data_IF_160775490635
#
_entry.id   IF_160775490635
#
_cell.length_a   1.000
_cell.length_b   1.000
_cell.length_c   1.000
_cell.angle_alpha   90.00
_cell.angle_beta   90.00
_cell.angle_gamma   90.00
#
_symmetry.space_group_name_H-M   'P 1'
#
loop_
_entity.id
_entity.type
_entity.pdbx_description
1 polymer ?
#
# COMPACT_ATOMS: atom_id res chain seq x y z
N UNK A 1 12.25 12.52 -28.73
CA UNK A 1 11.24 11.55 -28.18
C UNK A 1 11.49 10.29 -27.54
N UNK A 2 12.41 10.18 -26.04
CA UNK A 2 12.59 9.04 -25.43
C UNK A 2 12.34 9.00 -23.98
N UNK A 3 11.87 10.07 -23.27
CA UNK A 3 11.97 9.81 -21.75
C UNK A 3 10.49 9.18 -21.95
N UNK A 4 9.42 9.26 -22.21
CA UNK A 4 7.60 8.74 -21.95
C UNK A 4 7.56 7.52 -22.51
N UNK A 5 8.58 6.99 -23.33
CA UNK A 5 8.13 5.70 -23.72
C UNK A 5 9.29 4.13 -22.48
N UNK A 6 10.03 4.67 -21.71
CA UNK A 6 11.06 4.19 -20.89
C UNK A 6 9.95 4.02 -19.66
N UNK A 7 9.22 4.64 -19.10
CA UNK A 7 7.92 4.45 -18.35
C UNK A 7 7.56 3.09 -18.80
N UNK A 8 6.59 3.55 -19.65
CA UNK A 8 5.06 2.50 -20.12
C UNK A 8 5.86 1.41 -20.15
N UNK A 9 7.04 0.98 -20.83
CA UNK A 9 8.13 -0.39 -20.89
C UNK A 9 8.40 -0.62 -19.89
N UNK A 10 8.93 0.03 -19.29
CA UNK A 10 9.40 -0.36 -17.40
C UNK A 10 8.22 -1.06 -16.46
N UNK A 11 6.56 -0.66 -16.78
CA UNK A 11 5.54 -0.87 -16.27
C UNK A 11 5.23 -2.15 -16.73
N UNK A 12 5.16 -2.12 -18.28
CA UNK A 12 5.00 -3.75 -18.77
C UNK A 12 5.40 -4.42 -18.21
N UNK A 13 7.14 -4.45 -18.34
CA UNK A 13 8.19 -5.41 -17.99
C UNK A 13 7.56 -6.33 -16.78
N UNK A 14 7.59 -5.33 -15.41
CA UNK A 14 8.05 -5.41 -13.47
C UNK A 14 5.85 -5.71 -13.76
N UNK A 15 4.57 -5.43 -14.45
CA UNK A 15 3.17 -6.35 -14.61
C UNK A 15 3.29 -7.38 -14.71
N UNK A 16 4.63 -7.97 -16.38
CA UNK A 16 4.48 -9.22 -16.97
C UNK A 16 5.41 -10.09 -15.76
N UNK A 17 6.62 -9.34 -14.99
CA UNK A 17 7.36 -10.47 -14.19
C UNK A 17 5.89 -10.94 -12.47
N UNK A 18 5.49 -9.44 -12.35
CA UNK A 18 4.47 -10.14 -11.05
C UNK A 18 3.05 -10.87 -11.86
N UNK A 19 2.55 -10.83 -13.03
CA UNK A 19 1.78 -11.79 -12.98
C UNK A 19 2.45 -13.32 -13.51
N UNK A 20 3.83 -13.99 -13.91
CA UNK A 20 4.01 -14.81 -14.29
C UNK A 20 4.56 -15.35 -12.81
N UNK A 21 5.14 -15.15 -11.98
CA UNK A 21 5.79 -15.01 -10.41
C UNK A 21 5.26 -14.00 -9.22
N UNK A 22 3.86 -13.89 -8.64
CA UNK A 22 3.31 -13.46 -8.36
C UNK A 22 3.71 -12.90 -6.90
N UNK A 23 4.43 -13.83 -6.29
CA UNK A 23 5.68 -13.80 -4.70
C UNK A 23 6.90 -13.43 -5.63
N UNK A 24 6.79 -13.00 -7.03
CA UNK A 24 8.45 -12.23 -6.97
C UNK A 24 8.07 -10.68 -6.35
N UNK A 25 9.06 -10.98 -5.20
CA UNK A 25 9.46 -9.10 -4.38
C UNK A 25 9.93 -7.95 -5.48
N UNK A 26 10.77 -8.21 -6.50
CA UNK A 26 11.49 -7.38 -6.90
C UNK A 26 10.13 -7.09 -7.75
N UNK A 27 10.24 -7.39 -8.18
CA UNK A 27 8.51 -7.07 -9.57
C UNK A 27 7.85 -5.95 -8.85
N UNK A 28 7.06 -6.62 -7.78
CA UNK A 28 6.03 -5.26 -7.02
C UNK A 28 7.06 -4.22 -6.82
N UNK A 29 8.05 -4.21 -6.24
CA UNK A 29 9.48 -3.34 -5.94
C UNK A 29 9.63 -2.31 -7.14
N UNK A 30 9.82 -3.00 -8.38
CA UNK A 30 10.15 -2.22 -9.03
C UNK A 30 8.80 -1.49 -10.05
N UNK A 31 7.42 -2.16 -9.99
CA UNK A 31 6.14 -1.07 -10.02
C UNK A 31 5.99 -0.32 -8.93
N UNK A 32 5.95 -0.28 -7.20
CA UNK A 32 5.73 0.72 -6.83
C UNK A 32 6.97 1.99 -6.92
N UNK A 33 8.13 1.72 -7.09
CA UNK A 33 9.37 2.97 -7.09
C UNK A 33 9.34 3.50 -8.87
N UNK A 34 8.70 2.83 -9.67
CA UNK A 34 8.51 3.63 -10.81
C UNK A 34 6.89 4.23 -10.84
N UNK A 35 6.03 3.77 -10.26
CA UNK A 35 4.62 4.67 -9.91
C UNK A 35 5.42 5.78 -9.18
N UNK A 36 5.77 5.79 -8.10
CA UNK A 36 6.30 7.10 -7.32
C UNK A 36 7.52 7.93 -7.77
N UNK A 37 8.14 7.55 -9.11
CA UNK A 37 9.03 8.67 -9.68
C UNK A 37 7.84 9.35 -10.46
N UNK A 38 7.16 8.44 -11.56
CA UNK A 38 6.39 8.94 -12.44
C UNK A 38 5.19 9.89 -12.41
N UNK A 39 4.85 9.51 -11.23
CA UNK A 39 3.71 10.62 -10.74
C UNK A 39 2.40 10.83 -11.83
N UNK A 40 2.13 10.54 -12.48
CA UNK A 40 1.45 10.22 -13.67
C UNK A 40 -0.15 9.80 -13.06
N UNK A 41 -1.37 10.68 -13.09
CA UNK A 41 -2.13 10.38 -12.14
C UNK A 41 -3.06 9.07 -12.64
N UNK A 42 -2.39 8.34 -14.03
CA UNK A 42 -2.73 7.04 -13.75
C UNK A 42 -2.01 5.99 -13.29
N UNK A 43 -1.23 6.32 -12.43
CA UNK A 43 -0.21 5.03 -11.82
C UNK A 43 -0.91 5.33 -10.58
N UNK A 44 -1.17 6.74 -10.40
CA UNK A 44 -1.59 6.34 -8.38
C UNK A 44 -2.86 5.37 -8.69
N UNK A 45 -3.51 5.59 -9.36
CA UNK A 45 -4.88 4.89 -8.94
C UNK A 45 -4.59 2.71 -9.21
N UNK A 46 -3.27 2.40 -9.40
CA UNK A 46 -2.57 1.33 -9.45
C UNK A 46 -1.80 0.62 -7.95
N UNK A 47 -0.91 2.21 -7.48
CA UNK A 47 -0.25 2.24 -7.03
C UNK A 47 -0.71 1.86 -5.13
N UNK A 48 -1.88 1.74 -4.92
CA UNK A 48 -2.37 1.27 -3.63
C UNK A 48 -2.65 -0.13 -3.21
N UNK A 49 -2.85 -0.94 -4.21
CA UNK A 49 -2.48 -2.40 -4.90
C UNK A 49 -1.15 -3.43 -4.64
N UNK A 50 -0.11 -2.02 -5.53
CA UNK A 50 1.19 -2.95 -5.84
C UNK A 50 1.50 -2.48 -4.25
N UNK A 51 1.53 -1.48 -3.28
CA UNK A 51 1.96 -1.45 -1.96
C UNK A 51 1.42 -2.57 -0.90
N UNK A 52 -0.47 -2.78 -1.35
CA UNK A 52 -1.09 -3.96 -0.65
C UNK A 52 -0.08 -5.40 -0.99
N UNK A 53 0.28 -5.73 -2.24
CA UNK A 53 0.69 -6.53 -2.47
C UNK A 53 2.59 -6.92 -1.83
N UNK A 54 3.24 -5.83 -1.59
CA UNK A 54 4.32 -5.67 -0.99
C UNK A 54 3.91 -6.13 0.34
N UNK A 55 2.58 -4.89 1.03
CA UNK A 55 2.74 -5.59 2.22
C UNK A 55 2.71 -7.27 2.49
N UNK A 56 1.41 -8.02 1.90
CA UNK A 56 1.47 -9.25 1.39
C UNK A 56 3.17 -9.87 1.82
N UNK A 57 3.50 -9.25 1.12
CA UNK A 57 4.89 -10.16 0.78
C UNK A 57 6.03 -9.94 2.29
N UNK A 58 6.18 -8.62 2.45
CA UNK A 58 6.83 -8.32 3.69
C UNK A 58 6.51 -8.62 4.84
N UNK A 59 5.20 -9.09 5.37
CA UNK A 59 4.22 -9.55 5.95
C UNK A 59 5.13 -10.64 7.84
N UNK A 60 5.72 -11.56 6.80
CA UNK A 60 6.29 -12.45 7.07
C UNK A 60 7.84 -12.71 6.69
N UNK A 61 8.24 -11.34 6.09
CA UNK A 61 10.18 -11.56 6.00
C UNK A 61 10.48 -10.69 6.45
N UNK A 62 10.18 -9.34 6.28
CA UNK A 62 10.91 -7.37 6.83
C UNK A 62 10.23 -7.20 7.57
N UNK A 63 9.94 -6.93 8.66
CA UNK A 63 9.03 -6.43 9.25
C UNK A 63 9.35 -4.84 9.31
N UNK A 64 10.34 -4.50 9.21
CA UNK A 64 10.98 -3.01 8.79
C UNK A 64 10.20 -2.18 7.22
N UNK A 65 10.85 -3.03 6.21
CA UNK A 65 9.86 -2.75 5.12
C UNK A 65 8.48 -3.02 4.95
N UNK A 66 8.00 -3.89 5.77
CA UNK A 66 6.55 -4.08 5.69
C UNK A 66 6.19 -2.29 6.52
N UNK A 67 6.83 -2.14 7.51
CA UNK A 67 6.37 -0.62 8.07
C UNK A 67 6.12 0.63 6.95
N UNK A 68 7.70 0.31 6.02
CA UNK A 68 8.02 1.63 5.58
C UNK A 68 6.86 1.41 4.04
N UNK A 69 6.24 0.02 3.68
CA UNK A 69 5.41 0.48 2.85
C UNK A 69 3.76 1.04 3.35
N UNK A 70 3.51 0.39 4.45
CA UNK A 70 2.77 1.13 5.50
C UNK A 70 2.43 2.50 5.39
N UNK A 71 3.66 2.95 5.92
CA UNK A 71 3.91 4.25 5.98
C UNK A 71 3.46 5.39 4.40
N UNK A 72 3.90 4.51 3.57
CA UNK A 72 4.07 5.47 2.21
C UNK A 72 2.18 4.79 1.72
N UNK A 73 1.60 3.59 2.00
CA UNK A 73 0.16 3.67 1.57
C UNK A 73 -0.86 4.52 2.23
N UNK A 74 -0.30 4.79 4.12
CA UNK A 74 -0.88 6.18 4.56
C UNK A 74 -0.80 7.11 4.15
N UNK A 75 0.54 7.48 3.58
CA UNK A 75 0.57 8.77 3.31
C UNK A 75 -0.03 9.40 1.53
N UNK A 76 -0.21 8.27 0.91
CA UNK A 76 -0.94 8.26 -0.78
C UNK A 76 -2.54 8.58 -0.08
N UNK A 77 -3.17 7.49 0.81
CA UNK A 77 -4.54 7.28 1.52
C UNK A 77 -4.62 8.82 1.83
N UNK A 78 -3.98 9.65 3.07
CA UNK A 78 -4.10 11.02 3.43
C UNK A 78 -4.38 12.34 2.39
N UNK A 79 -3.61 11.95 1.45
CA UNK A 79 -3.60 13.13 0.07
C UNK A 79 -5.15 12.70 -0.86
N UNK A 80 -5.49 11.42 -0.81
CA UNK A 80 -6.97 11.19 -1.75
C UNK A 80 -7.94 10.61 -1.01
N UNK A 81 -9.31 11.38 -1.83
CA UNK A 81 -10.64 10.84 -0.61
C UNK A 81 -10.75 9.45 -1.23
N UNK A 82 -10.38 8.08 -0.25
CA UNK A 82 -10.45 6.68 -0.27
C UNK A 82 -12.29 6.12 -0.22
N UNK A 83 -12.34 5.35 -1.36
CA UNK A 83 -13.64 5.02 -1.24
C UNK A 83 -14.03 4.05 -0.08
N UNK A 84 -14.87 3.48 -0.03
CA UNK A 84 -15.64 2.97 1.57
C UNK A 84 -15.01 1.26 1.41
N UNK A 85 -14.86 0.52 0.16
CA UNK A 85 -14.56 -0.43 -0.03
C UNK A 85 -13.52 -1.04 -0.05
N UNK A 86 -12.39 0.46 -0.52
CA UNK A 86 -10.86 0.11 -0.05
C UNK A 86 -10.47 0.18 1.43
N UNK A 87 -11.05 0.74 2.24
CA UNK A 87 -11.03 0.62 4.06
C UNK A 87 -11.43 -0.71 4.45
N UNK A 88 -12.42 -1.00 4.09
CA UNK A 88 -12.68 -2.63 4.06
C UNK A 88 -12.02 -3.15 3.99
N UNK A 89 -10.93 -3.48 2.72
CA UNK A 89 -10.05 -3.95 2.47
C UNK A 89 -8.82 -3.95 3.10
N UNK A 90 -8.58 -2.61 3.21
CA UNK A 90 -7.31 -2.33 4.62
C UNK A 90 -7.87 -2.83 6.11
N UNK A 91 -8.75 -2.82 6.13
CA UNK A 91 -9.10 -3.39 7.90
C UNK A 91 -9.05 -4.87 7.86
N UNK A 92 -9.70 -5.66 6.11
CA UNK A 92 -9.35 -7.14 6.65
C UNK A 92 -7.72 -7.49 6.35
N UNK A 93 -6.59 -6.64 5.60
CA UNK A 93 -5.64 -6.84 5.87
C UNK A 93 -4.92 -7.02 7.01
N UNK A 94 -5.47 -5.81 7.97
CA UNK A 94 -4.49 -5.51 9.45
C UNK A 94 -5.49 -6.50 10.26
N UNK A 95 -6.83 -6.92 10.08
CA UNK A 95 -7.04 -8.48 11.09
C UNK A 95 -6.35 -9.66 10.46
N UNK A 96 -5.94 -9.68 9.02
CA UNK A 96 -5.45 -10.74 9.37
C UNK A 96 -3.67 -10.50 9.69
N UNK A 97 -3.03 -9.55 10.24
CA UNK A 97 -1.95 -9.31 10.59
C UNK A 97 -2.54 -8.38 12.04
N UNK A 98 -3.46 -9.50 12.96
CA UNK A 98 -4.01 -8.82 14.00
C UNK A 98 -2.85 -8.50 15.44
N UNK A 99 -1.31 -9.20 14.87
CA UNK A 99 -0.44 -8.85 16.24
C UNK A 99 0.25 -7.87 15.80
N UNK A 100 0.02 -7.18 15.02
CA UNK A 100 0.79 -5.94 14.89
C UNK A 100 0.23 -4.73 15.34
N UNK A 101 0.85 -4.17 16.15
CA UNK A 101 0.20 -2.76 16.94
C UNK A 101 0.36 -2.08 15.86
N UNK A 102 1.54 -1.82 14.92
CA UNK A 102 1.91 -0.84 14.06
C UNK A 102 0.87 -1.15 13.03
N UNK A 103 0.00 -1.86 12.70
CA UNK A 103 -1.08 -1.70 11.85
C UNK A 103 -2.14 -1.44 11.96
N UNK A 104 -2.77 -1.13 13.13
CA UNK A 104 -3.73 -1.04 13.96
C UNK A 104 -3.45 0.48 14.15
N UNK A 105 -2.11 1.12 14.51
CA UNK A 105 -1.79 2.19 14.24
C UNK A 105 -1.79 2.99 13.77
N UNK A 106 -1.64 2.37 12.48
CA UNK A 106 -1.37 2.65 11.08
C UNK A 106 -3.37 3.00 10.11
N UNK A 107 -3.78 2.30 10.62
CA UNK A 107 -5.46 1.87 10.09
C UNK A 107 -5.65 3.34 10.31
N UNK A 108 -5.79 3.49 11.90
CA UNK A 108 -6.02 4.51 12.99
C UNK A 108 -5.83 6.07 12.02
N UNK A 109 -4.52 5.84 11.91
CA UNK A 109 -4.26 7.28 11.15
C UNK A 109 -4.98 7.41 9.32
N UNK A 110 -5.36 6.57 9.24
CA UNK A 110 -6.22 6.35 7.53
C UNK A 110 -7.52 6.68 7.89
N UNK A 111 -8.17 6.50 9.12
CA UNK A 111 -8.99 6.58 9.36
C UNK A 111 -9.66 8.47 10.11
N UNK A 112 -8.52 8.61 10.60
CA UNK A 112 -8.48 9.95 11.15
C UNK A 112 -7.99 10.93 10.06
N UNK A 113 -7.54 10.69 8.68
CA UNK A 113 -7.28 11.75 7.53
C UNK A 113 -8.52 11.42 7.35
N UNK A 114 -9.47 10.47 6.85
CA UNK A 114 -10.70 10.22 6.18
C UNK A 114 -11.84 11.00 7.38
N UNK A 115 -11.63 12.11 8.27
CA UNK A 115 -12.52 12.18 8.79
C UNK A 115 -13.47 11.13 10.03
N UNK A 116 -12.72 10.00 9.85
CA UNK A 116 -13.36 8.83 10.28
C UNK A 116 -13.21 8.42 11.65
N UNK A 117 -13.98 9.69 12.71
CA UNK A 117 -12.90 9.61 14.05
C UNK A 117 -13.17 8.37 15.10
N UNK A 118 -14.35 8.21 14.97
CA UNK A 118 -14.59 6.80 15.55
C UNK A 118 -14.09 5.33 15.10
N UNK A 119 -14.29 5.22 14.12
CA UNK A 119 -13.39 4.24 13.50
C UNK A 119 -11.50 4.53 14.12
N UNK A 120 -11.24 5.58 13.99
CA UNK A 120 -9.87 5.94 14.16
C UNK A 120 -9.65 5.47 15.91
N UNK A 121 -11.04 6.04 16.49
CA UNK A 121 -10.31 5.45 18.04
C UNK A 121 -10.12 4.29 18.19
N UNK A 122 -11.26 2.92 17.82
CA UNK A 122 -11.69 2.08 18.02
C UNK A 122 -10.13 1.22 17.52
N UNK A 123 -9.48 1.51 16.41
CA UNK A 123 -8.13 1.16 15.58
C UNK A 123 -7.16 1.29 16.82
N UNK A 124 -6.74 2.85 17.55
CA UNK A 124 -6.12 2.87 18.51
C UNK A 124 -5.95 2.70 19.72
N UNK A 125 -7.48 1.90 20.04
CA UNK A 125 -7.70 1.53 21.32
C UNK A 125 -7.24 -0.04 20.98
N UNK A 126 -7.46 -0.53 19.79
CA UNK A 126 -6.91 -2.06 19.47
C UNK A 126 -5.17 -2.16 19.39
N UNK A 127 -4.65 -1.08 18.70
CA UNK A 127 -3.36 -0.78 18.82
C UNK A 127 -2.52 -1.05 20.35
N UNK A 128 -2.68 -0.79 21.24
CA UNK A 128 -2.91 -0.48 22.80
C UNK A 128 -3.15 -2.23 23.34
N UNK A 129 -3.86 -2.40 22.75
CA UNK A 129 -4.15 -3.86 23.31
C UNK A 129 -3.10 -5.63 23.36
#
# INVERSE_FOLDING_TARGET
ASELEQPDQAQAAYRKAAEIEPDQLLAWQGLANLYEKVGHKHFKEDLPSVYQKLLELYKSSDKQKWYEVCKKLSDLYSQAQISEPVLEELKKTVLSNSTSYNAWHWLAEVYQHQGMMMDAEMCYRKSLQ
#
